data_IF_103570189745
#
_entry.id   IF_103570189745
#
_cell.length_a   1.000
_cell.length_b   1.000
_cell.length_c   1.000
_cell.angle_alpha   90.00
_cell.angle_beta   90.00
_cell.angle_gamma   90.00
#
_symmetry.space_group_name_H-M   'P 1'
#
loop_
_entity.id
_entity.type
_entity.pdbx_description
1 polymer ?
#
# COMPACT_ATOMS: atom_id res chain seq x y z
N UNK A 1 -17.43 -9.13 6.77
CA UNK A 1 -17.74 -7.69 7.56
C UNK A 1 -16.50 -6.92 7.49
N UNK A 2 -16.63 -5.67 7.04
CA UNK A 2 -15.27 -5.15 6.75
C UNK A 2 -14.63 -4.12 7.79
N UNK A 3 -15.83 -3.67 8.68
CA UNK A 3 -14.74 -2.39 9.63
C UNK A 3 -16.27 -2.58 10.82
N UNK A 4 -16.16 -3.39 12.07
CA UNK A 4 -16.14 -3.55 13.33
C UNK A 4 -16.26 -2.40 14.15
N UNK A 5 -17.18 -1.63 14.26
CA UNK A 5 -17.43 -0.67 15.70
C UNK A 5 -17.49 -1.63 16.91
N UNK A 6 -16.49 -1.33 18.31
CA UNK A 6 -16.61 -1.44 19.19
C UNK A 6 -16.89 -0.53 20.00
N UNK A 7 -18.06 -0.47 20.73
CA UNK A 7 -18.10 0.51 21.95
C UNK A 7 -17.36 0.84 23.41
N UNK A 8 -16.74 1.76 23.49
CA UNK A 8 -16.34 1.96 24.51
C UNK A 8 -16.49 1.03 25.72
N UNK A 9 -16.05 0.57 27.21
CA UNK A 9 -16.47 -0.09 27.99
C UNK A 9 -15.71 1.03 29.25
N UNK A 10 -16.53 1.14 30.35
CA UNK A 10 -15.38 1.75 31.54
C UNK A 10 -13.90 1.73 31.45
N UNK A 11 -13.76 0.81 31.19
CA UNK A 11 -11.82 0.32 31.07
C UNK A 11 -11.72 0.02 29.63
N UNK A 12 -12.03 0.11 28.78
CA UNK A 12 -11.41 0.54 27.12
C UNK A 12 -11.92 1.74 26.37
N UNK A 13 -11.65 2.57 25.73
CA UNK A 13 -11.70 3.54 24.77
C UNK A 13 -12.61 2.71 23.60
N UNK A 14 -13.87 3.32 22.74
CA UNK A 14 -14.35 3.20 21.51
C UNK A 14 -13.05 2.59 20.41
N UNK A 15 -13.16 1.42 19.91
CA UNK A 15 -12.26 0.93 18.86
C UNK A 15 -12.90 0.61 17.65
N UNK A 16 -12.51 0.91 16.32
CA UNK A 16 -12.83 0.92 15.15
C UNK A 16 -12.12 -0.12 14.34
N UNK A 17 -12.25 -1.54 14.35
CA UNK A 17 -11.31 -2.49 13.54
C UNK A 17 -11.54 -2.44 12.00
N UNK A 18 -10.69 -2.28 11.10
CA UNK A 18 -10.59 -2.30 9.61
C UNK A 18 -9.96 -3.58 9.03
N UNK A 19 -10.19 -4.62 8.54
CA UNK A 19 -10.25 -6.06 8.06
C UNK A 19 -10.32 -6.32 6.55
N UNK A 20 -9.37 -5.01 6.32
CA UNK A 20 -9.67 -5.54 4.60
C UNK A 20 -8.16 -5.27 4.50
N UNK A 21 -7.13 -5.22 5.11
CA UNK A 21 -5.82 -5.47 5.07
C UNK A 21 -5.10 -7.00 4.65
N UNK A 22 -4.55 -7.24 4.08
CA UNK A 22 -4.03 -8.56 3.45
C UNK A 22 -2.74 -8.61 4.48
N UNK A 23 -2.31 -9.63 4.48
CA UNK A 23 -0.89 -10.37 4.91
C UNK A 23 0.27 -9.85 4.08
N UNK A 24 0.93 -9.22 4.60
CA UNK A 24 2.15 -8.55 3.40
C UNK A 24 3.43 -8.55 4.07
N UNK A 25 4.26 -8.12 3.24
CA UNK A 25 5.81 -7.62 3.67
C UNK A 25 5.49 -6.23 4.56
N UNK A 26 6.27 -6.29 5.44
CA UNK A 26 6.03 -4.91 6.41
C UNK A 26 5.67 -3.70 5.76
N UNK A 27 6.90 -3.49 5.03
CA UNK A 27 6.57 -2.27 4.72
C UNK A 27 5.27 -1.83 3.28
N UNK A 28 4.68 -2.76 3.38
CA UNK A 28 3.19 -2.58 2.49
C UNK A 28 2.26 -2.41 3.86
N UNK A 29 2.61 -3.41 4.43
CA UNK A 29 1.64 -2.61 5.90
C UNK A 29 1.48 -1.61 6.20
N UNK A 30 2.48 -1.34 6.12
CA UNK A 30 2.59 0.11 6.97
C UNK A 30 2.51 1.52 6.13
N UNK A 31 2.44 1.25 4.72
CA UNK A 31 1.87 1.90 3.82
C UNK A 31 0.56 1.89 3.76
N UNK A 32 -0.12 0.86 4.09
CA UNK A 32 -1.39 0.60 4.78
C UNK A 32 -1.99 1.76 5.67
N UNK A 33 -1.30 1.47 7.21
CA UNK A 33 -1.34 1.88 8.18
C UNK A 33 -1.26 3.28 7.69
N UNK A 34 -0.77 3.92 6.72
CA UNK A 34 -0.38 5.27 6.83
C UNK A 34 -1.87 5.78 6.14
N UNK A 35 -2.36 5.24 4.96
CA UNK A 35 -3.20 5.88 4.62
C UNK A 35 -4.51 5.55 5.41
N UNK A 36 -4.44 4.67 6.28
CA UNK A 36 -6.04 4.98 7.48
C UNK A 36 -5.55 5.90 8.27
N UNK A 37 -4.46 5.94 8.51
CA UNK A 37 -4.52 7.26 10.03
C UNK A 37 -4.35 8.53 9.33
N UNK A 38 -3.72 8.71 8.07
CA UNK A 38 -4.64 9.89 7.59
C UNK A 38 -5.81 10.38 7.08
N UNK A 39 -6.65 9.18 6.58
CA UNK A 39 -7.94 9.63 6.79
C UNK A 39 -8.22 9.62 8.62
N UNK A 40 -8.19 8.85 9.30
CA UNK A 40 -8.71 9.22 10.59
C UNK A 40 -7.69 10.59 11.31
N UNK A 41 -6.10 10.65 11.01
CA UNK A 41 -6.40 13.04 10.98
C UNK A 41 -7.28 13.54 10.76
N UNK A 42 -7.07 13.53 9.33
CA UNK A 42 -8.37 14.32 8.85
C UNK A 42 -9.78 14.75 9.30
N UNK A 43 -10.39 13.20 9.93
CA UNK A 43 -11.47 13.49 10.96
C UNK A 43 -11.36 14.29 12.05
N UNK A 44 -10.23 13.52 12.94
CA UNK A 44 -9.92 14.08 14.38
C UNK A 44 -9.75 15.50 14.04
N UNK A 45 -9.29 16.10 12.89
CA UNK A 45 -9.63 17.59 13.10
C UNK A 45 -10.51 18.60 12.39
N UNK A 46 -11.95 17.52 12.26
CA UNK A 46 -13.14 17.78 12.53
C UNK A 46 -13.86 18.40 11.03
N UNK A 47 -12.48 17.82 9.82
CA UNK A 47 -13.35 17.92 8.59
C UNK A 47 -13.64 16.94 7.94
N UNK A 48 -14.06 16.92 6.54
CA UNK A 48 -14.89 16.14 5.72
C UNK A 48 -14.24 14.97 5.18
N UNK A 49 -14.56 13.88 4.80
CA UNK A 49 -14.20 12.86 4.11
C UNK A 49 -13.39 13.78 2.87
N UNK A 50 -12.47 13.34 2.16
CA UNK A 50 -11.72 14.01 1.03
C UNK A 50 -12.84 13.56 -0.36
N UNK A 51 -13.65 12.03 -0.31
CA UNK A 51 -14.03 11.62 -1.27
C UNK A 51 -15.31 10.89 -0.47
N UNK A 52 -16.45 11.15 -1.28
CA UNK A 52 -18.10 10.74 -0.98
C UNK A 52 -18.60 10.09 -2.30
N UNK A 53 -18.74 9.39 -1.93
CA UNK A 53 -19.72 7.67 -2.90
C UNK A 53 -20.73 7.22 -2.51
N UNK A 54 -21.64 6.80 -3.11
CA UNK A 54 -22.83 5.65 -2.86
C UNK A 54 -22.48 4.57 -2.53
N UNK A 55 -23.00 3.85 -1.47
CA UNK A 55 -22.49 2.41 -1.29
C UNK A 55 -22.57 1.46 -2.73
N UNK A 56 -23.70 1.55 -3.50
CA UNK A 56 -23.47 1.01 -4.56
C UNK A 56 -21.91 1.49 -5.26
N UNK A 57 -21.80 2.47 -5.53
CA UNK A 57 -20.72 2.52 -6.28
C UNK A 57 -19.22 2.01 -5.34
N UNK A 58 -19.21 1.99 -3.94
CA UNK A 58 -18.30 1.65 -3.29
C UNK A 58 -17.58 -0.15 -3.28
N UNK A 59 -19.31 -1.05 -3.32
CA UNK A 59 -19.33 -1.92 -3.73
C UNK A 59 -18.62 -2.70 -4.98
N UNK A 60 -19.02 -1.69 -6.25
CA UNK A 60 -18.29 -1.75 -7.43
C UNK A 60 -16.96 -1.62 -7.80
N UNK A 61 -16.01 -0.76 -6.80
CA UNK A 61 -14.93 0.07 -6.72
C UNK A 61 -14.59 -1.02 -5.67
N UNK A 62 -15.14 -1.92 -4.82
CA UNK A 62 -14.44 -2.78 -4.40
C UNK A 62 -14.35 -4.31 -4.87
N UNK A 63 -15.32 -4.36 -5.77
CA UNK A 63 -15.05 -5.45 -6.84
C UNK A 63 -14.03 -5.23 -7.80
N UNK A 64 -13.73 -4.34 -8.50
CA UNK A 64 -12.91 -3.56 -9.68
C UNK A 64 -11.60 -3.90 -8.98
N UNK A 65 -11.09 -3.14 -7.75
CA UNK A 65 -10.02 -3.16 -7.30
C UNK A 65 -9.41 -4.72 -6.86
N UNK A 66 -10.05 -5.37 -6.38
CA UNK A 66 -10.10 -7.13 -6.04
C UNK A 66 -9.78 -7.50 -7.19
N UNK A 67 -9.93 -7.34 -8.61
CA UNK A 67 -10.19 -7.84 -9.67
C UNK A 67 -8.69 -7.64 -10.48
N UNK A 68 -8.80 -6.11 -10.45
CA UNK A 68 -7.60 -5.26 -11.26
C UNK A 68 -6.12 -4.51 -10.62
N UNK A 69 -6.40 -4.53 -8.83
CA UNK A 69 -5.64 -3.69 -8.55
C UNK A 69 -5.49 -2.40 -9.27
N UNK A 70 -3.93 -2.26 -9.41
CA UNK A 70 -3.46 -0.86 -9.82
C UNK A 70 -3.93 -0.12 -11.24
N UNK A 71 -4.59 -1.22 -11.96
CA UNK A 71 -5.37 -1.42 -13.72
C UNK A 71 -6.91 -0.93 -12.98
N UNK A 72 -7.53 -0.73 -12.07
CA UNK A 72 -8.76 -0.63 -11.92
C UNK A 72 -9.01 0.56 -11.93
N UNK A 73 -10.38 1.23 -12.51
CA UNK A 73 -10.72 2.70 -12.17
C UNK A 73 -11.73 2.69 -10.74
N UNK A 74 -11.46 3.77 -10.35
CA UNK A 74 -12.39 3.85 -9.20
C UNK A 74 -12.93 5.33 -8.72
N UNK A 75 -14.48 5.24 -7.84
CA UNK A 75 -15.03 6.86 -8.47
C UNK A 75 -14.68 7.38 -7.07
N UNK A 76 -14.16 8.77 -7.74
CA UNK A 76 -13.52 9.91 -6.99
C UNK A 76 -14.25 11.22 -7.42
N UNK A 77 -15.45 11.60 -6.56
CA UNK A 77 -16.14 13.03 -6.43
C UNK A 77 -17.29 12.56 -7.53
N UNK A 78 -17.58 11.49 -7.91
CA UNK A 78 -18.18 11.04 -9.13
C UNK A 78 -17.87 10.08 -10.34
N UNK A 79 -16.17 10.64 -10.48
CA UNK A 79 -16.01 10.32 -11.65
C UNK A 79 -15.57 8.86 -11.78
N UNK A 80 -15.18 8.20 -12.45
CA UNK A 80 -14.44 6.48 -12.29
C UNK A 80 -12.93 6.94 -13.06
N UNK A 81 -11.75 7.39 -12.18
CA UNK A 81 -10.16 7.82 -12.32
C UNK A 81 -9.63 6.48 -12.26
N UNK A 82 -8.84 6.34 -13.19
CA UNK A 82 -7.44 5.40 -12.90
C UNK A 82 -6.88 5.30 -11.59
N UNK A 83 -7.26 3.83 -10.55
CA UNK A 83 -5.99 3.77 -9.78
C UNK A 83 -4.83 5.01 -9.42
N UNK A 84 -4.10 4.49 -10.35
CA UNK A 84 -3.01 5.51 -9.86
C UNK A 84 -3.18 6.79 -9.94
N UNK A 85 -4.36 7.62 -10.62
CA UNK A 85 -5.19 8.92 -10.21
C UNK A 85 -5.52 9.33 -8.77
N UNK A 86 -6.28 8.27 -8.72
CA UNK A 86 -7.11 8.01 -7.37
C UNK A 86 -5.77 8.42 -6.53
N UNK A 87 -5.01 7.67 -6.15
CA UNK A 87 -3.70 7.57 -5.51
C UNK A 87 -3.44 8.95 -5.53
N UNK A 88 -3.08 9.71 -6.64
CA UNK A 88 -2.28 11.18 -6.34
C UNK A 88 -3.06 11.78 -5.82
N UNK A 89 -4.83 11.83 -6.21
CA UNK A 89 -5.90 12.82 -5.74
C UNK A 89 -5.78 12.78 -4.34
N UNK A 90 -6.17 11.38 -3.80
CA UNK A 90 -5.82 11.00 -2.50
C UNK A 90 -4.58 11.18 -1.61
N UNK A 91 -3.31 11.26 -1.94
CA UNK A 91 -2.06 12.19 -1.37
C UNK A 91 -2.31 13.85 -1.44
N UNK A 92 -3.11 14.06 -2.31
CA UNK A 92 -2.90 15.51 -2.25
C UNK A 92 -3.54 16.32 -1.34
N UNK A 93 -4.65 15.59 -1.31
CA UNK A 93 -5.85 16.04 -0.54
C UNK A 93 -5.46 15.49 1.20
N UNK A 94 -5.05 14.84 0.83
CA UNK A 94 -4.30 14.21 2.26
C UNK A 94 -2.99 14.82 2.68
N UNK A 95 -2.41 15.50 1.93
CA UNK A 95 -1.27 15.85 1.83
C UNK A 95 -0.65 16.47 3.45
N UNK A 96 -1.18 17.18 3.80
CA UNK A 96 -1.34 18.15 5.36
C UNK A 96 -1.09 16.72 6.76
N UNK A 97 -1.86 15.66 6.59
CA UNK A 97 -1.88 14.74 6.92
C UNK A 97 -0.82 13.78 7.14
N UNK A 98 0.02 13.53 6.06
CA UNK A 98 1.07 13.01 5.48
C UNK A 98 2.41 13.48 6.06
N UNK A 99 2.09 14.63 6.15
CA UNK A 99 3.64 16.16 6.46
C UNK A 99 3.60 15.71 8.13
N UNK A 100 2.38 15.47 8.55
CA UNK A 100 2.42 15.69 10.17
C UNK A 100 2.37 14.12 10.23
N UNK A 101 3.02 13.34 9.70
CA UNK A 101 2.77 12.03 10.61
C UNK A 101 4.23 11.36 10.08
N UNK A 102 5.56 12.70 9.64
CA UNK A 102 6.82 11.82 9.32
C UNK A 102 7.03 10.74 9.00
N UNK A 103 6.62 10.53 7.54
CA UNK A 103 6.56 9.26 6.85
C UNK A 103 8.17 9.08 6.28
N UNK A 104 8.62 7.65 6.57
CA UNK A 104 10.26 7.40 5.75
C UNK A 104 9.65 7.43 4.55
N UNK A 105 10.65 7.72 3.59
CA UNK A 105 10.97 7.88 2.74
C UNK A 105 10.93 5.99 1.48
N UNK A 106 11.17 4.95 2.46
CA UNK A 106 11.09 3.66 1.91
C UNK A 106 9.15 3.39 1.98
N UNK A 107 8.51 4.49 2.55
CA UNK A 107 7.19 3.62 1.91
C UNK A 107 6.46 4.73 1.37
N UNK A 108 6.65 5.88 0.97
CA UNK A 108 6.85 6.91 0.02
C UNK A 108 7.19 5.14 -1.50
N UNK A 109 8.53 5.15 -1.25
CA UNK A 109 8.88 4.35 -2.56
C UNK A 109 7.56 3.21 -2.76
N UNK A 110 7.04 2.44 -2.09
CA UNK A 110 6.27 1.77 -1.53
C UNK A 110 4.74 2.19 -2.48
N UNK A 111 4.39 3.52 -2.51
CA UNK A 111 3.24 4.15 -2.83
C UNK A 111 3.70 4.37 -4.45
N UNK A 112 5.11 4.53 -5.12
CA UNK A 112 5.27 4.90 -6.06
C UNK A 112 5.64 2.91 -6.60
N UNK A 113 5.86 1.94 -5.63
CA UNK A 113 6.13 1.30 -6.71
C UNK A 113 4.54 0.61 -7.37
N UNK A 114 3.55 1.25 -6.51
CA UNK A 114 2.41 0.64 -6.74
C UNK A 114 1.51 1.46 -7.68
N UNK A 115 2.11 2.42 -8.12
CA UNK A 115 1.56 2.83 -9.61
C UNK A 115 2.31 2.22 -10.58
N UNK A 116 3.88 1.97 -10.25
CA UNK A 116 4.04 0.88 -11.23
C UNK A 116 3.77 -0.44 -11.61
N UNK A 117 2.87 -0.38 -10.76
CA UNK A 117 1.58 -2.33 -9.97
C UNK A 117 2.82 -3.09 -10.24
N UNK A 118 3.87 -2.88 -9.27
CA UNK A 118 4.61 -3.03 -8.95
C UNK A 118 3.95 -3.98 -7.20
N UNK A 119 3.88 -4.91 -6.44
CA UNK A 119 3.42 -5.17 -5.08
C UNK A 119 4.19 -6.58 -4.25
N UNK A 120 3.95 -6.46 -3.02
CA UNK A 120 4.50 -7.80 -2.40
C UNK A 120 3.93 -8.70 -3.08
N UNK A 121 3.26 -8.96 -3.80
CA UNK A 121 2.59 -9.88 -4.36
C UNK A 121 3.45 -10.67 -5.64
N UNK A 122 3.54 -9.44 -6.43
CA UNK A 122 4.36 -9.61 -7.81
C UNK A 122 5.55 -9.95 -7.25
N UNK A 123 6.44 -9.61 -6.20
CA UNK A 123 7.49 -9.28 -5.63
C UNK A 123 7.74 -10.74 -5.42
N UNK A 124 7.24 -11.30 -4.36
CA UNK A 124 6.92 -12.74 -4.38
C UNK A 124 6.39 -13.74 -6.00
N UNK A 125 5.71 -13.15 -6.19
CA UNK A 125 6.22 -14.09 -7.74
C UNK A 125 6.90 -14.83 -8.69
N UNK A 126 7.56 -13.24 -8.49
CA UNK A 126 9.05 -12.97 -9.64
C UNK A 126 9.53 -14.04 -8.82
N UNK A 127 9.99 -14.01 -7.47
CA UNK A 127 10.99 -15.04 -6.83
C UNK A 127 10.79 -16.47 -6.71
N UNK A 128 9.21 -16.42 -6.96
CA UNK A 128 9.16 -18.20 -6.57
C UNK A 128 9.63 -18.81 -7.65
N UNK A 129 9.42 -17.64 -9.64
CA UNK A 129 9.09 -17.97 -10.81
C UNK A 129 10.77 -18.15 -11.08
N UNK A 130 11.61 -17.54 -10.21
CA UNK A 130 13.57 -17.60 -10.46
C UNK A 130 13.64 -18.69 -9.66
N UNK A 131 13.53 -19.02 -8.33
CA UNK A 131 13.53 -20.07 -7.83
C UNK A 131 13.43 -21.42 -8.98
N UNK A 132 12.22 -21.58 -9.26
CA UNK A 132 11.54 -22.28 -10.07
C UNK A 132 12.93 -22.95 -11.29
N UNK A 133 12.97 -21.69 -12.06
CA UNK A 133 13.71 -21.90 -13.03
C UNK A 133 15.07 -22.58 -12.95
N UNK A 134 15.78 -21.44 -11.53
CA UNK A 134 17.27 -21.78 -11.08
C UNK A 134 17.41 -23.36 -10.59
N UNK A 135 15.94 -23.85 -10.17
CA UNK A 135 16.41 -25.04 -9.10
C UNK A 135 15.12 -25.70 -8.88
N UNK A 136 14.68 -26.27 -10.43
CA UNK A 136 13.71 -26.93 -10.60
C UNK A 136 13.19 -28.69 -9.37
N UNK A 137 14.09 -28.89 -8.88
CA UNK A 137 13.78 -29.84 -7.71
C UNK A 137 13.59 -29.72 -6.50
N UNK A 138 14.29 -28.44 -6.19
CA UNK A 138 14.66 -27.72 -4.57
C UNK A 138 14.22 -26.28 -4.38
N UNK A 139 13.51 -25.84 -5.64
CA UNK A 139 13.14 -24.16 -5.66
C UNK A 139 12.11 -24.08 -4.27
N UNK A 140 11.43 -24.74 -3.61
CA UNK A 140 10.87 -24.45 -2.38
C UNK A 140 11.68 -24.19 -1.21
N UNK A 141 12.59 -25.32 -0.90
CA UNK A 141 13.92 -25.03 0.03
C UNK A 141 14.69 -23.52 -0.27
N UNK A 142 14.72 -23.11 -1.90
CA UNK A 142 15.90 -22.67 -2.28
C UNK A 142 15.04 -20.84 -1.66
N UNK A 143 13.67 -20.85 -2.45
CA UNK A 143 12.79 -19.53 -2.50
C UNK A 143 12.62 -19.84 -0.58
N UNK A 144 12.36 -20.74 0.32
CA UNK A 144 11.80 -20.13 1.60
C UNK A 144 13.21 -19.28 2.00
N UNK A 145 14.48 -20.04 2.06
CA UNK A 145 15.66 -19.64 2.42
C UNK A 145 16.08 -18.14 2.07
N UNK A 146 15.60 -17.87 0.82
CA UNK A 146 16.13 -16.60 0.53
C UNK A 146 14.82 -15.67 0.84
N UNK A 147 13.63 -16.08 0.80
CA UNK A 147 12.75 -15.15 1.82
C UNK A 147 12.77 -14.81 3.48
N UNK A 148 13.26 -15.94 3.81
CA UNK A 148 12.87 -15.89 5.54
C UNK A 148 14.22 -14.88 5.58
N UNK A 149 15.85 -15.00 4.78
CA UNK A 149 16.71 -14.39 4.87
C UNK A 149 16.56 -12.82 4.93
N UNK A 150 15.82 -12.50 3.36
CA UNK A 150 14.87 -11.37 3.09
C UNK A 150 14.44 -10.50 4.64
N UNK A 151 13.40 -11.34 5.21
CA UNK A 151 12.41 -10.80 5.98
C UNK A 151 13.27 -10.21 7.04
N UNK A 152 14.01 -11.12 7.27
CA UNK A 152 15.10 -10.66 8.66
C UNK A 152 15.99 -9.12 8.05
N UNK A 153 16.47 -9.06 6.85
CA UNK A 153 16.62 -7.78 7.10
C UNK A 153 15.93 -7.10 6.77
N UNK A 154 14.54 -7.17 6.32
CA UNK A 154 13.66 -6.23 6.33
C UNK A 154 12.77 -5.70 7.68
N UNK A 155 12.71 -6.22 8.62
CA UNK A 155 12.75 -6.62 10.36
C UNK A 155 13.59 -5.73 10.65
N UNK A 156 15.10 -5.74 10.20
CA UNK A 156 16.31 -5.14 10.79
C UNK A 156 16.74 -3.50 10.11
N UNK A 157 15.35 -2.60 9.52
CA UNK A 157 15.32 -1.77 9.35
C UNK A 157 16.00 -1.52 7.50
N UNK A 158 16.34 -2.43 7.10
CA UNK A 158 16.43 -2.91 5.14
C UNK A 158 15.79 -2.46 4.51
N UNK A 159 16.11 -1.90 3.38
CA UNK A 159 15.10 -0.94 2.70
C UNK A 159 14.35 -2.35 1.51
N UNK A 160 13.17 -1.94 0.85
CA UNK A 160 12.72 -3.40 -0.26
C UNK A 160 13.57 -3.41 -1.01
N UNK A 161 14.29 -2.43 -1.68
CA UNK A 161 15.63 -2.99 -2.69
C UNK A 161 16.04 -3.95 -1.88
N UNK A 162 16.85 -4.02 -0.78
CA UNK A 162 17.53 -5.00 0.17
C UNK A 162 16.79 -6.43 0.03
N UNK A 163 15.60 -6.21 -0.11
CA UNK A 163 15.25 -7.22 0.01
C UNK A 163 14.40 -8.26 -1.19
N UNK A 164 14.84 -7.47 -2.23
CA UNK A 164 14.01 -7.87 -3.67
C UNK A 164 15.65 -8.23 -4.38
N UNK A 165 16.92 -7.96 -3.85
CA UNK A 165 18.02 -7.95 -3.87
C UNK A 165 18.36 -9.32 -3.65
N UNK A 166 18.34 -9.79 -2.09
CA UNK A 166 18.19 -11.11 -1.53
C UNK A 166 17.38 -12.10 -2.19
N UNK A 167 16.56 -11.90 -2.35
CA UNK A 167 15.51 -13.00 -3.33
C UNK A 167 15.85 -12.86 -4.40
N UNK A 168 16.73 -11.80 -5.15
CA UNK A 168 17.50 -11.87 -6.58
C UNK A 168 16.32 -11.38 -7.69
N UNK A 169 15.74 -10.85 -7.19
CA UNK A 169 14.75 -10.36 -8.48
C UNK A 169 14.35 -8.91 -8.77
N UNK A 170 14.74 -8.85 -9.90
CA UNK A 170 15.14 -7.28 -10.75
C UNK A 170 13.96 -6.57 -9.63
N UNK A 171 14.20 -5.14 -9.17
CA UNK A 171 13.57 -4.13 -8.21
C UNK A 171 13.19 -3.00 -9.37
N UNK A 172 12.03 -2.42 -9.74
CA UNK A 172 11.95 -1.59 -10.62
C UNK A 172 12.31 0.39 -10.10
N UNK A 173 12.74 0.71 -10.92
CA UNK A 173 13.01 2.29 -10.81
C UNK A 173 12.06 2.95 -10.29
N UNK A 174 11.97 3.78 -9.37
CA UNK A 174 11.06 4.62 -8.79
C UNK A 174 11.59 6.38 -8.87
N UNK A 175 12.52 6.35 -9.56
CA UNK A 175 13.00 7.90 -9.63
C UNK A 175 11.96 8.75 -10.47
N UNK A 176 11.47 8.40 -11.54
CA UNK A 176 10.40 9.07 -12.36
C UNK A 176 8.94 8.73 -12.30
N UNK A 177 8.61 8.33 -10.71
CA UNK A 177 7.16 8.20 -10.58
C UNK A 177 7.07 9.56 -9.53
N UNK A 178 6.12 9.94 -10.08
CA UNK A 178 5.68 11.21 -8.82
C UNK A 178 4.67 10.94 -7.92
N UNK A 179 4.07 11.27 -6.81
CA UNK A 179 2.94 11.12 -5.86
C UNK A 179 2.15 12.47 -5.91
N UNK A 180 0.96 12.48 -6.01
CA UNK A 180 0.26 13.39 -5.95
C UNK A 180 0.03 14.56 -7.11
N UNK A 181 -0.26 16.03 -7.46
CA UNK A 181 -0.08 16.71 -8.38
C UNK A 181 1.11 16.64 -9.42
N UNK A 182 0.95 16.21 -10.55
CA UNK A 182 1.98 16.34 -11.50
C UNK A 182 3.07 17.70 -11.68
N UNK A 183 3.58 18.57 -11.11
CA UNK A 183 3.96 19.66 -10.92
C UNK A 183 3.86 20.77 -9.20
N UNK A 184 3.54 19.88 -9.00
CA UNK A 184 4.01 20.33 -7.69
C UNK A 184 4.87 19.19 -6.97
N UNK A 185 6.08 19.76 -6.78
CA UNK A 185 6.68 18.78 -5.77
C UNK A 185 6.26 18.80 -4.83
N UNK A 186 6.26 18.22 -3.81
CA UNK A 186 6.27 18.00 -2.19
C UNK A 186 7.57 18.27 -1.69
N UNK A 187 8.21 19.33 -2.49
CA UNK A 187 9.88 19.91 -2.14
C UNK A 187 9.09 21.73 -2.65
N UNK A 188 7.87 21.74 -1.49
CA UNK A 188 8.13 22.83 -1.14
C UNK A 188 7.12 23.62 -0.06
#
# INVERSE_FOLDING_TARGET
RELVFSKGRKTKPPTLEIRVFDSNIPEFVVANLCLVKAVCLRWLRGEGAANRMSHADYLLARTEAATKGMKARLPWKREWIPASDYLDQFLWEHREEFDAMDIPEDIYEVLRLLKRKYNGTRLIHDAVALAIREHPQTWQRRFAKRYRSGLAHLLSGNTLLDFANELGVPFPSTERVWLGRKRSSIDE
#
